data_IF_261428110698
#
_entry.id   IF_261428110698
#
_cell.length_a   1.000
_cell.length_b   1.000
_cell.length_c   1.000
_cell.angle_alpha   90.00
_cell.angle_beta   90.00
_cell.angle_gamma   90.00
#
_symmetry.space_group_name_H-M   'P 1'
#
loop_
_entity.id
_entity.type
_entity.pdbx_description
1 polymer ?
#
# COMPACT_ATOMS: atom_id res chain seq x y z
N UNK A 1 21.86 3.28 0.40
CA UNK A 1 20.93 2.95 -0.30
C UNK A 1 20.91 1.27 -0.29
N UNK A 2 19.70 1.10 -0.27
CA UNK A 2 19.52 -1.19 -0.08
C UNK A 2 19.40 -1.17 -1.01
N UNK A 3 20.26 -1.81 -2.03
CA UNK A 3 20.03 -3.11 -3.00
C UNK A 3 18.60 -3.36 -3.06
N UNK A 4 18.31 -3.72 -4.36
CA UNK A 4 16.87 -4.13 -4.68
C UNK A 4 16.44 -4.89 -4.06
N UNK A 5 17.79 -5.97 -3.94
CA UNK A 5 17.37 -7.54 -3.10
C UNK A 5 17.08 -7.19 -1.83
N UNK A 6 17.34 -6.60 -0.79
CA UNK A 6 17.35 -6.00 0.56
C UNK A 6 15.87 -5.29 0.81
N UNK A 7 15.10 -4.86 -0.23
CA UNK A 7 13.68 -4.66 0.21
C UNK A 7 12.88 -5.82 -0.23
N UNK A 8 13.43 -6.67 -1.61
CA UNK A 8 12.70 -7.62 -1.38
C UNK A 8 13.04 -8.83 -0.39
N UNK A 9 14.31 -9.36 0.11
CA UNK A 9 14.42 -9.75 1.17
C UNK A 9 13.22 -9.72 2.45
N UNK A 10 13.57 -8.20 2.49
CA UNK A 10 12.76 -7.72 3.74
C UNK A 10 10.81 -8.42 3.63
N UNK A 11 10.44 -7.90 3.04
CA UNK A 11 8.90 -8.02 2.25
C UNK A 11 8.73 -9.59 2.70
N UNK A 12 9.80 -10.52 1.90
CA UNK A 12 9.87 -11.59 2.60
C UNK A 12 9.82 -12.26 3.74
N UNK A 13 11.02 -11.90 4.33
CA UNK A 13 11.02 -12.21 6.03
C UNK A 13 9.87 -11.63 6.48
N UNK A 14 8.95 -10.60 6.22
CA UNK A 14 8.21 -10.26 6.74
C UNK A 14 6.55 -10.85 6.34
N UNK A 15 6.03 -11.71 5.16
CA UNK A 15 5.21 -12.60 4.93
C UNK A 15 5.60 -13.72 5.87
N UNK A 16 6.64 -13.97 5.92
CA UNK A 16 7.28 -15.24 6.89
C UNK A 16 6.65 -14.59 8.29
N UNK A 17 7.11 -13.90 8.92
CA UNK A 17 6.43 -13.26 10.06
C UNK A 17 4.87 -13.00 10.21
N UNK A 18 4.34 -12.61 9.33
CA UNK A 18 3.19 -12.85 9.02
C UNK A 18 2.53 -13.65 9.53
N UNK A 19 2.81 -14.77 8.86
CA UNK A 19 2.52 -16.38 9.39
C UNK A 19 2.20 -16.71 10.89
N UNK A 20 3.38 -16.02 11.74
CA UNK A 20 3.19 -16.18 13.00
C UNK A 20 2.37 -15.43 13.99
N UNK A 21 2.23 -14.00 13.25
CA UNK A 21 1.49 -12.69 13.93
C UNK A 21 0.35 -12.00 12.49
N UNK A 22 -0.90 -12.90 12.38
CA UNK A 22 -1.55 -12.62 11.71
C UNK A 22 -2.12 -11.31 11.57
N UNK A 23 -1.96 -10.16 12.57
CA UNK A 23 -1.96 -8.79 12.71
C UNK A 23 -0.82 -7.67 11.68
N UNK A 24 0.34 -8.62 11.02
CA UNK A 24 0.75 -8.22 10.43
C UNK A 24 0.60 -8.40 8.60
N UNK A 25 -0.56 -9.71 8.61
CA UNK A 25 -1.24 -9.92 7.55
C UNK A 25 -1.82 -8.51 6.54
N UNK A 26 -2.22 -7.46 7.22
CA UNK A 26 -2.56 -6.37 6.35
C UNK A 26 -2.07 -5.33 6.16
N UNK A 27 -0.50 -5.60 6.09
CA UNK A 27 0.28 -4.91 5.38
C UNK A 27 0.80 -5.28 4.20
N UNK A 28 0.33 -6.66 3.54
CA UNK A 28 0.78 -7.02 2.67
C UNK A 28 -0.20 -7.33 1.39
N UNK A 29 -0.26 -6.54 0.46
CA UNK A 29 -0.60 -7.15 -0.56
C UNK A 29 0.00 -7.11 -1.70
N UNK A 30 -0.56 -8.37 -2.89
CA UNK A 30 -1.84 -8.97 -2.77
C UNK A 30 -1.72 -9.93 -1.18
N UNK A 31 -2.69 -10.47 -0.71
CA UNK A 31 -2.61 -11.57 0.11
C UNK A 31 -2.63 -13.32 -1.05
N UNK A 32 -1.31 -13.50 -0.55
CA UNK A 32 -1.48 -14.90 -1.38
C UNK A 32 -2.27 -16.08 -1.36
N UNK A 33 -2.39 -17.03 -1.86
CA UNK A 33 -3.77 -17.64 -1.64
C UNK A 33 -2.99 -18.64 -0.14
N UNK A 34 -4.57 -18.12 0.63
CA UNK A 34 -4.36 -18.86 1.72
C UNK A 34 -4.89 -20.40 1.47
N UNK A 35 -3.52 -21.01 1.33
CA UNK A 35 -4.18 -22.85 1.50
C UNK A 35 -4.34 -22.89 2.80
N UNK A 36 -5.46 -22.37 3.55
CA UNK A 36 -6.02 -22.89 5.23
C UNK A 36 -6.27 -24.44 4.69
N UNK A 37 -5.31 -25.10 5.04
CA UNK A 37 -5.63 -26.92 5.83
C UNK A 37 -6.16 -26.41 7.09
N UNK A 38 -7.40 -25.78 7.06
CA UNK A 38 -8.20 -25.86 8.73
C UNK A 38 -9.23 -24.61 8.60
N UNK A 39 -10.42 -24.93 8.28
CA UNK A 39 -11.37 -24.11 8.80
C UNK A 39 -11.57 -22.58 9.05
N UNK A 40 -11.15 -22.00 8.25
CA UNK A 40 -11.23 -20.63 8.11
C UNK A 40 -12.16 -19.78 6.76
N UNK A 41 -13.22 -20.19 7.11
CA UNK A 41 -14.18 -19.57 5.75
C UNK A 41 -14.47 -18.00 5.89
N UNK A 42 -13.99 -17.83 5.31
CA UNK A 42 -13.83 -16.36 4.68
C UNK A 42 -15.36 -15.93 4.85
N UNK A 43 -16.26 -15.64 5.78
CA UNK A 43 -17.50 -15.10 5.22
C UNK A 43 -17.14 -13.65 4.05
N UNK A 44 -17.58 -13.91 3.48
CA UNK A 44 -18.13 -12.70 2.25
C UNK A 44 -18.84 -12.08 3.09
N UNK A 45 -18.83 -10.89 3.35
CA UNK A 45 -19.38 -9.41 3.45
C UNK A 45 -20.27 -9.04 3.07
N UNK A 46 -21.23 -9.97 1.99
CA UNK A 46 -22.48 -9.71 1.76
C UNK A 46 -23.40 -10.48 2.69
N UNK A 47 -24.00 -9.84 3.06
CA UNK A 47 -25.11 -10.41 3.82
C UNK A 47 -25.16 -9.44 4.95
N UNK A 48 -26.01 -8.14 4.86
CA UNK A 48 -26.90 -7.35 5.57
C UNK A 48 -27.11 -7.70 7.16
N UNK A 49 -26.34 -7.15 7.99
CA UNK A 49 -26.44 -7.01 9.42
C UNK A 49 -27.00 -5.24 9.98
N UNK A 50 -28.21 -5.19 10.04
CA UNK A 50 -28.81 -3.59 9.96
C UNK A 50 -29.03 -3.82 11.78
N UNK A 51 -27.68 -3.60 12.46
CA UNK A 51 -27.25 -2.93 13.52
C UNK A 51 -26.68 -1.66 13.24
N UNK A 52 -27.67 -0.95 13.35
CA UNK A 52 -26.87 0.63 12.78
C UNK A 52 -25.84 0.81 14.35
N UNK A 53 -24.96 0.09 14.46
CA UNK A 53 -24.21 -0.05 16.13
C UNK A 53 -23.93 1.80 15.39
N UNK A 54 -23.90 2.81 16.03
CA UNK A 54 -23.70 4.18 15.74
C UNK A 54 -22.07 4.42 15.27
N UNK A 55 -22.07 4.73 13.53
CA UNK A 55 -20.94 4.37 13.21
C UNK A 55 -19.65 5.17 13.75
N UNK A 56 -19.20 5.08 14.53
CA UNK A 56 -18.03 5.89 15.17
C UNK A 56 -17.04 6.05 14.13
N UNK A 57 -16.71 7.13 13.95
CA UNK A 57 -15.48 7.18 12.52
C UNK A 57 -14.39 6.71 13.01
N UNK A 58 -13.37 5.84 11.89
CA UNK A 58 -12.97 5.07 12.11
C UNK A 58 -11.31 6.10 12.89
N UNK A 59 -10.77 5.19 14.05
CA UNK A 59 -9.50 5.92 14.41
C UNK A 59 -8.76 6.66 13.43
N UNK A 60 -8.02 7.77 13.49
CA UNK A 60 -7.76 8.22 13.00
C UNK A 60 -6.09 7.36 11.81
N UNK A 61 -5.52 6.76 12.88
CA UNK A 61 -4.52 5.98 12.57
C UNK A 61 -5.28 4.47 11.35
N UNK A 62 -6.09 4.13 12.20
CA UNK A 62 -7.16 2.96 11.41
C UNK A 62 -7.36 3.55 9.54
N UNK A 63 -8.09 4.77 9.92
CA UNK A 63 -8.63 5.39 8.95
C UNK A 63 -7.18 5.34 7.76
N UNK A 64 -6.22 6.18 7.69
CA UNK A 64 -4.97 6.03 7.20
C UNK A 64 -4.49 5.05 6.79
N UNK A 65 -4.62 3.95 7.51
CA UNK A 65 -4.08 2.27 7.55
C UNK A 65 -5.03 1.42 5.93
N UNK A 66 -6.16 2.01 6.51
CA UNK A 66 -7.11 2.04 5.14
C UNK A 66 -7.14 2.20 4.07
N UNK A 67 -6.60 3.95 4.17
CA UNK A 67 -6.97 4.34 2.88
C UNK A 67 -5.55 4.20 2.06
N UNK A 68 -3.94 3.99 2.69
CA UNK A 68 -3.25 3.25 1.99
C UNK A 68 -3.59 2.03 1.49
N UNK A 69 -4.04 1.21 2.05
CA UNK A 69 -4.29 -0.22 1.39
C UNK A 69 -5.59 0.01 0.57
N UNK A 70 -6.42 0.44 0.10
CA UNK A 70 -7.27 0.94 -0.76
C UNK A 70 -6.22 1.48 -2.02
N UNK A 71 -5.67 2.62 -1.44
CA UNK A 71 -5.06 2.98 -2.66
C UNK A 71 -4.37 2.03 -3.21
N UNK A 72 -3.38 1.41 -2.87
CA UNK A 72 -2.28 0.60 -3.32
C UNK A 72 -2.78 -0.82 -4.31
N UNK A 73 -4.04 -1.29 -3.61
CA UNK A 73 -5.06 -2.22 -4.32
C UNK A 73 -5.41 -1.58 -5.47
N UNK A 74 -6.05 -0.55 -5.52
CA UNK A 74 -6.39 -0.17 -6.73
C UNK A 74 -5.43 0.00 -7.56
N UNK A 75 -4.72 0.77 -7.40
CA UNK A 75 -3.55 1.10 -7.81
C UNK A 75 -3.06 -0.34 -8.57
N UNK A 76 -2.69 -1.85 -8.13
CA UNK A 76 -2.36 -2.53 -8.46
C UNK A 76 -3.32 -3.26 -9.74
N UNK A 77 -5.04 -2.84 -9.37
CA UNK A 77 -5.88 -3.25 -10.05
C UNK A 77 -5.80 -2.95 -11.47
N UNK A 78 -5.67 -1.18 -11.53
CA UNK A 78 -5.68 -0.86 -12.52
C UNK A 78 -4.72 -1.03 -13.65
N UNK A 79 -3.37 -0.70 -12.84
CA UNK A 79 -1.97 -1.17 -13.19
C UNK A 79 -2.25 -3.01 -13.95
N UNK A 80 -2.70 -3.64 -13.54
CA UNK A 80 -2.70 -5.39 -14.13
C UNK A 80 -3.60 -4.77 -15.18
N UNK A 81 -5.28 -4.65 -14.91
CA UNK A 81 -5.87 -4.44 -15.89
C UNK A 81 -5.68 -3.35 -17.31
N UNK A 82 -5.29 -2.55 -16.67
CA UNK A 82 -4.01 -1.97 -18.13
C UNK A 82 -3.20 -2.55 -19.27
N UNK A 83 -2.27 -3.39 -18.06
CA UNK A 83 -1.41 -4.24 -18.67
C UNK A 83 -1.93 -5.27 -19.80
N UNK A 84 -3.42 -6.18 -19.29
CA UNK A 84 -4.16 -6.69 -19.97
C UNK A 84 -4.62 -6.54 -21.10
N UNK A 85 -5.30 -4.94 -20.94
CA UNK A 85 -5.79 -4.43 -22.24
C UNK A 85 -4.87 -3.73 -22.98
N UNK A 86 -3.61 -3.99 -23.29
CA UNK A 86 -2.09 -3.68 -24.02
C UNK A 86 -1.99 -1.85 -23.65
N UNK A 87 -2.06 -1.62 -22.26
CA UNK A 87 -1.88 -0.20 -22.39
C UNK A 87 -0.71 -0.25 -22.12
N UNK A 88 -0.21 1.29 -21.39
CA UNK A 88 1.11 1.52 -21.08
C UNK A 88 0.62 1.55 -19.84
N UNK A 89 1.20 0.78 -19.13
CA UNK A 89 1.18 0.86 -17.63
C UNK A 89 1.96 2.27 -16.74
N UNK A 90 3.18 2.76 -17.70
CA UNK A 90 3.89 3.87 -16.88
C UNK A 90 3.18 4.87 -16.48
N UNK A 91 2.33 5.19 -16.90
CA UNK A 91 1.61 6.61 -16.63
C UNK A 91 0.51 6.35 -15.14
N UNK A 92 0.28 4.80 -14.83
CA UNK A 92 -0.28 4.85 -13.74
C UNK A 92 0.81 4.64 -12.49
N UNK A 93 1.68 4.04 -12.63
CA UNK A 93 2.96 3.90 -11.90
C UNK A 93 3.53 5.44 -11.48
N UNK A 94 3.71 5.83 -12.54
CA UNK A 94 4.17 7.50 -11.98
C UNK A 94 3.62 8.18 -11.87
N UNK A 95 2.30 8.26 -11.60
CA UNK A 95 1.40 9.13 -11.19
C UNK A 95 1.63 8.93 -9.08
N UNK A 96 1.15 7.66 -9.21
CA UNK A 96 1.66 7.46 -7.92
C UNK A 96 2.49 8.14 -7.26
N UNK A 97 3.74 7.52 -7.63
CA UNK A 97 5.55 7.58 -7.37
C UNK A 97 5.46 9.26 -7.53
N UNK A 98 4.68 9.94 -8.26
CA UNK A 98 5.36 11.55 -8.27
C UNK A 98 4.57 12.01 -7.42
N UNK A 99 2.95 11.20 -6.35
CA UNK A 99 2.08 12.26 -5.84
C UNK A 99 3.18 11.70 -4.52
N UNK A 100 3.26 10.65 -4.09
CA UNK A 100 3.51 9.97 -3.20
C UNK A 100 4.98 9.53 -2.76
N UNK A 101 5.96 10.19 -3.66
CA UNK A 101 7.61 10.62 -3.36
C UNK A 101 7.49 12.26 -3.86
N UNK A 102 6.97 12.95 -3.16
CA UNK A 102 7.32 14.14 -3.22
C UNK A 102 8.78 14.71 -3.06
N UNK A 103 9.15 15.47 -4.08
CA UNK A 103 10.39 16.12 -3.93
C UNK A 103 10.54 17.56 -3.23
N UNK A 104 11.63 17.88 -2.25
CA UNK A 104 11.72 19.19 -1.58
C UNK A 104 11.48 20.15 -2.05
N UNK A 105 10.94 21.19 -1.50
CA UNK A 105 10.41 21.37 -0.38
C UNK A 105 9.29 20.37 0.10
N UNK A 106 8.38 20.23 -0.61
CA UNK A 106 7.14 19.34 -0.66
C UNK A 106 7.24 18.30 0.07
N UNK A 107 6.91 17.96 1.83
CA UNK A 107 7.28 16.86 2.52
C UNK A 107 6.18 16.11 2.69
N UNK A 108 4.94 17.18 2.41
CA UNK A 108 3.57 16.25 2.56
C UNK A 108 3.17 15.99 1.48
N UNK A 109 2.70 14.91 1.85
CA UNK A 109 2.15 13.80 0.31
C UNK A 109 0.54 14.34 -0.53
N UNK A 110 1.09 14.60 -1.38
CA UNK A 110 -0.97 15.35 -1.68
C UNK A 110 -1.06 13.41 -2.20
N UNK A 111 -2.49 13.59 -1.53
CA UNK A 111 -3.21 12.59 -1.91
C UNK A 111 -3.61 12.16 -3.21
N UNK A 112 -3.46 11.44 -3.97
CA UNK A 112 -3.66 10.96 -5.75
C UNK A 112 -4.82 11.39 -5.73
N UNK A 113 -5.14 12.03 -6.85
CA UNK A 113 -6.21 12.83 -7.29
C UNK A 113 -7.10 11.92 -7.64
N UNK A 114 -6.73 11.45 -8.07
CA UNK A 114 -7.78 9.95 -9.02
C UNK A 114 -8.49 8.79 -8.53
N UNK A 115 -7.69 8.50 -6.92
CA UNK A 115 -7.83 7.21 -6.44
C UNK A 115 -8.62 7.47 -5.33
N UNK A 116 -9.20 6.59 -4.90
CA UNK A 116 -10.58 7.10 -3.84
C UNK A 116 -10.08 7.96 -3.22
N UNK A 117 -11.01 8.93 -2.57
CA UNK A 117 -11.03 10.42 -1.69
C UNK A 117 -11.03 9.85 -0.43
N UNK A 118 -10.84 10.99 0.52
CA UNK A 118 -9.23 11.58 0.99
C UNK A 118 -8.78 11.50 2.23
N UNK A 119 -7.27 11.02 2.25
CA UNK A 119 -7.04 11.62 3.72
C UNK A 119 -6.68 13.16 3.63
N UNK A 120 -6.78 13.78 4.75
CA UNK A 120 -7.15 13.50 6.19
C UNK A 120 -8.65 13.42 6.55
N UNK A 121 -8.98 12.90 7.79
CA UNK A 121 -10.02 13.36 7.80
C UNK A 121 -10.54 14.58 9.06
N UNK A 122 -10.29 15.73 8.34
CA UNK A 122 -10.85 17.40 8.94
C UNK A 122 -9.47 17.79 9.03
N UNK A 123 -9.13 18.83 8.54
CA UNK A 123 -8.33 19.80 8.99
C UNK A 123 -8.28 20.40 10.34
N UNK A 124 -7.03 20.60 11.29
CA UNK A 124 -5.86 19.77 10.86
C UNK A 124 -5.96 18.19 10.95
N UNK A 125 -5.02 17.44 10.38
CA UNK A 125 -4.36 15.94 10.56
C UNK A 125 -4.36 15.39 12.06
N UNK A 126 -5.47 15.09 12.14
CA UNK A 126 -4.81 14.55 13.56
C UNK A 126 -3.31 13.63 14.01
N UNK A 127 -3.20 12.93 12.77
CA UNK A 127 -2.01 12.44 12.55
C UNK A 127 -0.64 13.26 11.71
N UNK A 128 0.11 13.09 12.88
CA UNK A 128 1.91 13.86 12.84
C UNK A 128 2.03 13.73 10.99
N UNK A 129 2.12 14.47 10.40
CA UNK A 129 2.60 14.35 9.43
C UNK A 129 3.90 14.31 8.78
N UNK A 130 4.57 14.46 9.90
CA UNK A 130 6.13 14.04 9.90
C UNK A 130 6.30 12.55 9.72
N UNK A 131 5.48 12.06 10.68
CA UNK A 131 5.18 10.22 11.03
C UNK A 131 4.66 10.12 9.83
N UNK A 132 3.27 10.15 9.56
CA UNK A 132 2.58 9.69 8.78
C UNK A 132 3.30 9.36 7.18
N UNK A 133 3.95 11.01 6.81
CA UNK A 133 4.53 10.45 5.33
C UNK A 133 5.30 9.56 5.17
N UNK A 134 6.43 8.92 5.82
CA UNK A 134 7.46 8.00 5.53
C UNK A 134 6.69 6.66 5.88
N UNK A 135 5.84 6.76 7.07
CA UNK A 135 4.80 5.32 6.78
C UNK A 135 3.65 5.16 6.40
N UNK A 136 3.73 5.93 5.33
CA UNK A 136 2.31 5.98 4.24
C UNK A 136 3.23 5.02 2.87
N UNK A 137 4.44 5.89 2.93
CA UNK A 137 5.66 5.91 1.81
C UNK A 137 6.27 4.24 2.16
N UNK A 138 6.77 3.65 3.44
CA UNK A 138 6.74 2.17 3.46
C UNK A 138 5.86 1.54 3.46
N UNK A 139 4.59 1.86 3.81
CA UNK A 139 3.67 0.95 3.65
C UNK A 139 3.19 0.42 2.46
N UNK A 140 3.02 1.89 1.49
CA UNK A 140 3.15 1.25 0.29
C UNK A 140 3.99 0.68 -0.62
N UNK A 141 5.45 0.93 -0.37
CA UNK A 141 5.99 -0.12 -0.63
C UNK A 141 6.02 -1.50 -0.48
N UNK A 142 6.19 -1.67 0.71
CA UNK A 142 5.75 -3.10 0.93
C UNK A 142 4.53 -3.93 0.38
N UNK A 143 3.75 -3.07 0.25
CA UNK A 143 2.41 -3.75 -0.66
C UNK A 143 3.20 -3.90 -2.13
N UNK A 144 3.48 -2.63 -2.76
CA UNK A 144 3.84 -2.92 -4.34
C UNK A 144 5.13 -4.29 -3.94
N UNK A 145 5.91 -4.21 -3.38
CA UNK A 145 7.02 -5.34 -3.42
C UNK A 145 6.27 -6.78 -3.63
N UNK A 146 4.63 -6.38 -2.62
CA UNK A 146 3.89 -7.92 -2.59
C UNK A 146 3.50 -8.10 -3.74
N UNK A 147 2.97 -7.03 -4.63
CA UNK A 147 2.60 -7.35 -6.20
C UNK A 147 3.85 -7.69 -7.04
N UNK A 148 4.93 -7.14 -6.49
CA UNK A 148 5.79 -7.46 -7.82
C UNK A 148 6.69 -9.08 -7.28
N UNK A 149 6.82 -9.47 -6.32
CA UNK A 149 7.21 -10.98 -5.75
C UNK A 149 5.67 -12.18 -6.06
N UNK A 150 4.88 -11.36 -6.30
CA UNK A 150 3.70 -12.26 -5.91
C UNK A 150 3.18 -12.42 -8.41
N UNK A 151 3.37 -11.93 -8.93
CA UNK A 151 3.38 -11.60 -10.03
C UNK A 151 4.20 -12.43 -11.33
N UNK A 152 3.98 -13.07 -12.16
CA UNK A 152 4.82 -14.23 -12.70
C UNK A 152 4.99 -13.02 -13.88
N UNK A 153 4.27 -12.48 -14.55
CA UNK A 153 4.60 -11.05 -15.50
C UNK A 153 6.21 -10.63 -15.23
N UNK A 154 6.77 -10.42 -16.09
CA UNK A 154 7.81 -10.02 -15.73
C UNK A 154 7.73 -8.07 -15.92
N UNK A 155 7.41 -7.92 -16.73
CA UNK A 155 6.87 -6.30 -17.12
C UNK A 155 6.01 -6.09 -15.81
N UNK A 156 5.03 -6.67 -15.47
CA UNK A 156 4.72 -6.02 -14.00
C UNK A 156 5.10 -6.18 -12.98
N UNK A 157 6.21 -7.28 -12.76
CA UNK A 157 6.89 -7.66 -12.07
C UNK A 157 7.90 -6.22 -11.59
N UNK A 158 8.69 -6.13 -12.86
CA UNK A 158 9.46 -4.80 -12.54
C UNK A 158 8.72 -3.37 -12.31
N UNK A 159 8.05 -2.94 -13.07
CA UNK A 159 7.03 -1.44 -12.87
C UNK A 159 7.03 -1.70 -11.40
N UNK A 160 6.28 -2.74 -10.28
CA UNK A 160 5.59 -2.57 -9.05
C UNK A 160 7.19 -2.23 -8.17
N UNK A 161 7.97 -3.59 -8.74
CA UNK A 161 9.46 -3.40 -8.15
C UNK A 161 9.82 -1.74 -7.94
N UNK A 162 9.98 -1.34 -9.20
CA UNK A 162 10.37 -0.41 -9.25
C UNK A 162 9.92 1.07 -8.01
N UNK A 163 8.66 1.09 -8.37
CA UNK A 163 7.44 1.39 -7.77
C UNK A 163 7.82 2.10 -6.43
N UNK A 164 8.27 0.43 -5.70
CA UNK A 164 8.32 -0.18 -4.10
C UNK A 164 9.76 0.64 -3.83
N UNK A 165 11.32 0.22 -4.57
CA UNK A 165 12.59 1.21 -4.12
C UNK A 165 12.42 2.39 -4.72
N UNK A 166 11.54 3.20 -5.14
CA UNK A 166 11.33 4.94 -5.08
C UNK A 166 10.24 5.24 -3.91
N UNK A 167 9.31 4.16 -3.23
CA UNK A 167 8.82 4.76 -1.75
C UNK A 167 9.47 4.28 -0.83
N UNK A 168 10.47 3.41 -0.33
CA UNK A 168 11.28 2.96 0.25
C UNK A 168 12.06 3.75 0.40
N UNK A 169 12.85 4.67 -0.57
CA UNK A 169 14.01 5.41 -0.52
C UNK A 169 13.64 6.34 -0.54
N UNK A 170 11.88 7.22 -0.45
CA UNK A 170 11.35 8.34 0.15
C UNK A 170 11.06 8.17 1.50
N UNK A 171 10.77 7.07 2.00
CA UNK A 171 10.34 6.89 3.26
C UNK A 171 11.50 6.65 3.98
N UNK A 172 12.72 6.06 3.67
CA UNK A 172 13.86 6.54 4.32
C UNK A 172 14.15 7.99 4.72
N UNK A 173 14.41 8.84 3.20
CA UNK A 173 14.90 10.04 3.25
C UNK A 173 13.95 11.11 4.09
N UNK A 174 12.20 10.74 4.35
CA UNK A 174 11.93 11.43 5.23
C UNK A 174 12.18 11.35 6.24
N UNK A 175 12.19 9.82 7.09
CA UNK A 175 12.11 9.52 8.23
C UNK A 175 13.80 9.98 8.54
N UNK A 176 14.82 10.38 8.08
CA UNK A 176 15.97 10.83 8.79
C UNK A 176 16.11 12.11 8.53
N UNK A 177 14.59 13.13 8.18
CA UNK A 177 14.91 14.53 9.04
C UNK A 177 13.77 15.08 9.45
N UNK A 178 13.05 13.95 10.23
CA UNK A 178 12.26 14.02 11.29
C UNK A 178 12.82 13.57 12.84
#
# INVERSE_FOLDING_TARGET
MGSPTSAAHTARIMRMLARLHPELWDLFHPHGPVLTTGAAQIRSLDGGSEVALNPQPLPPRELLRFAIRRTTHGVAEATIGAHQSGRDIREIVQEIGDDWCPTPPHRTIPWPKRWPAPWPPGEPSPVDPELATPAVQAAAGLAFQGYADGIADEKLCAAFGELADRLFEAAFRNADYS
#
